data_IF_340054786689
#
_entry.id   IF_340054786689
#
_cell.length_a   1.000
_cell.length_b   1.000
_cell.length_c   1.000
_cell.angle_alpha   90.00
_cell.angle_beta   90.00
_cell.angle_gamma   90.00
#
_symmetry.space_group_name_H-M   'P 1'
#
loop_
_entity.id
_entity.type
_entity.pdbx_description
1 polymer ?
#
# COMPACT_ATOMS: atom_id res chain seq x y z
N UNK A 1 -18.31 11.52 19.51
CA UNK A 1 -17.05 11.85 18.84
C UNK A 1 -16.17 12.98 20.08
N UNK A 2 -15.16 12.07 20.54
CA UNK A 2 -13.74 13.10 21.28
C UNK A 2 -13.55 14.11 19.91
N UNK A 3 -13.42 15.31 20.50
CA UNK A 3 -12.36 16.36 19.96
C UNK A 3 -11.15 15.56 18.95
N UNK A 4 -10.79 14.49 19.69
CA UNK A 4 -9.28 13.80 18.96
C UNK A 4 -9.59 13.19 17.72
N UNK A 5 -11.05 12.34 17.86
CA UNK A 5 -11.23 11.45 16.81
C UNK A 5 -11.73 12.35 15.48
N UNK A 6 -12.45 13.59 15.51
CA UNK A 6 -12.99 14.62 14.87
C UNK A 6 -11.11 14.76 13.73
N UNK A 7 -10.22 15.30 14.52
CA UNK A 7 -9.21 15.36 13.91
C UNK A 7 -8.45 14.44 13.53
N UNK A 8 -8.40 13.55 13.75
CA UNK A 8 -8.27 11.98 13.19
C UNK A 8 -8.65 12.02 12.06
N UNK A 9 -10.17 11.94 12.41
CA UNK A 9 -10.64 11.50 10.71
C UNK A 9 -10.27 12.42 9.78
N UNK A 10 -9.97 14.19 10.22
CA UNK A 10 -9.99 14.99 8.93
C UNK A 10 -8.94 14.67 8.62
N UNK A 11 -7.50 14.82 9.41
CA UNK A 11 -6.14 14.38 9.19
C UNK A 11 -6.02 12.85 7.89
N UNK A 12 -7.10 11.98 8.14
CA UNK A 12 -6.67 10.78 7.07
C UNK A 12 -7.39 11.17 5.89
N UNK A 13 -8.72 12.21 5.85
CA UNK A 13 -9.13 13.19 5.14
C UNK A 13 -7.87 13.49 4.28
N UNK A 14 -7.26 13.92 4.50
CA UNK A 14 -6.36 15.16 4.04
C UNK A 14 -5.13 14.26 3.22
N UNK A 15 -5.04 12.76 3.76
CA UNK A 15 -3.91 12.06 3.15
C UNK A 15 -5.14 11.50 2.19
N UNK A 16 -5.95 11.36 2.30
CA UNK A 16 -6.65 10.43 1.05
C UNK A 16 -6.83 11.31 -0.30
N UNK A 17 -7.04 12.81 0.10
CA UNK A 17 -6.96 13.61 -1.00
C UNK A 17 -5.83 13.50 -1.46
N UNK A 18 -4.48 13.67 -0.49
CA UNK A 18 -3.22 14.05 -1.27
C UNK A 18 -2.71 12.69 -2.26
N UNK A 19 -3.18 11.47 -1.66
CA UNK A 19 -3.25 10.24 -2.87
C UNK A 19 -3.82 10.05 -3.74
N UNK A 20 -4.75 10.68 -4.29
CA UNK A 20 -6.07 10.64 -5.43
C UNK A 20 -5.15 11.41 -5.88
N UNK A 21 -5.07 12.59 -5.76
CA UNK A 21 -4.34 14.02 -6.87
C UNK A 21 -3.58 13.64 -7.17
N UNK A 22 -2.58 12.93 -6.30
CA UNK A 22 -0.66 12.48 -6.97
C UNK A 22 -0.58 11.63 -8.55
N UNK A 23 -1.55 11.75 -9.39
CA UNK A 23 -1.82 10.55 -10.39
C UNK A 23 -0.91 9.28 -9.75
N UNK A 24 -2.03 8.83 -9.06
CA UNK A 24 -1.50 7.03 -8.10
C UNK A 24 -1.13 6.13 -9.04
N UNK A 25 -0.89 6.95 -10.91
CA UNK A 25 -0.80 5.15 -11.60
C UNK A 25 0.50 5.63 -12.27
N UNK A 26 1.65 7.05 -11.65
CA UNK A 26 2.88 7.48 -11.68
C UNK A 26 3.96 6.89 -11.22
N UNK A 27 4.87 6.36 -11.21
CA UNK A 27 5.87 5.99 -10.83
C UNK A 27 6.48 7.40 -10.26
N UNK A 28 6.59 7.11 -8.64
CA UNK A 28 7.41 8.18 -7.92
C UNK A 28 6.39 9.32 -7.10
N UNK A 29 5.00 8.94 -7.77
CA UNK A 29 4.26 9.31 -6.96
C UNK A 29 4.24 9.00 -5.34
N UNK A 30 3.49 9.74 -4.60
CA UNK A 30 3.07 8.92 -3.18
C UNK A 30 2.73 7.96 -3.15
N UNK A 31 1.55 7.56 -3.57
CA UNK A 31 0.98 6.74 -3.24
C UNK A 31 1.17 5.54 -4.04
N UNK A 32 2.43 5.49 -5.40
CA UNK A 32 3.02 4.45 -5.31
C UNK A 32 3.85 4.33 -4.72
N UNK A 33 4.67 5.35 -4.13
CA UNK A 33 5.49 5.12 -3.18
C UNK A 33 5.21 4.61 -1.75
N UNK A 34 3.70 4.71 -1.81
CA UNK A 34 3.30 3.79 -0.39
C UNK A 34 2.90 2.55 -0.86
N UNK A 35 2.26 2.32 -1.85
CA UNK A 35 2.02 0.89 -2.35
C UNK A 35 3.05 0.20 -2.83
N UNK A 36 4.24 0.72 -2.80
CA UNK A 36 5.90 0.03 -3.17
C UNK A 36 6.39 -0.74 -1.79
N UNK A 37 6.12 0.35 -0.82
CA UNK A 37 6.72 -0.07 0.54
C UNK A 37 6.15 -0.85 1.22
N UNK A 38 4.37 -0.72 1.47
CA UNK A 38 3.76 -1.87 1.76
C UNK A 38 4.13 -3.70 1.17
N UNK A 39 4.22 -3.45 -0.58
CA UNK A 39 4.58 -4.33 -1.09
C UNK A 39 5.95 -5.44 -0.65
N UNK A 40 7.12 -4.35 -0.57
CA UNK A 40 8.18 -4.39 -0.72
C UNK A 40 8.30 -5.20 1.40
N UNK A 41 7.22 -5.01 2.66
CA UNK A 41 7.11 -5.39 3.81
C UNK A 41 6.57 -6.37 3.56
N UNK A 42 5.36 -6.63 2.92
CA UNK A 42 4.70 -8.52 2.88
C UNK A 42 6.07 -9.50 2.25
N UNK A 43 6.35 -8.88 0.78
CA UNK A 43 7.38 -9.61 0.18
C UNK A 43 8.53 -9.93 1.34
N UNK A 44 9.54 -9.24 2.08
CA UNK A 44 9.93 -9.21 2.86
C UNK A 44 9.83 -10.54 4.08
N UNK A 45 7.88 -10.47 4.51
CA UNK A 45 7.39 -11.13 5.24
C UNK A 45 7.11 -12.47 4.91
N UNK A 46 6.91 -12.65 3.76
CA UNK A 46 6.62 -13.57 2.97
C UNK A 46 7.65 -14.79 2.61
N UNK A 47 8.98 -13.92 2.20
CA UNK A 47 10.21 -14.98 2.57
C UNK A 47 11.17 -15.41 3.48
N UNK A 48 10.68 -14.61 4.30
CA UNK A 48 10.98 -14.34 6.13
C UNK A 48 10.11 -16.17 6.66
N UNK A 49 9.33 -15.86 6.09
CA UNK A 49 8.01 -16.99 6.33
C UNK A 49 8.70 -18.57 6.13
N UNK A 50 9.18 -18.73 5.30
CA UNK A 50 9.68 -19.97 4.07
C UNK A 50 10.70 -19.57 3.31
N UNK A 51 12.33 -19.69 4.58
CA UNK A 51 13.43 -19.61 4.43
C UNK A 51 13.92 -20.70 2.93
N UNK A 52 13.61 -21.79 3.49
CA UNK A 52 14.01 -22.82 2.52
C UNK A 52 13.16 -23.98 1.31
N UNK A 53 12.02 -22.77 1.57
CA UNK A 53 11.27 -23.33 0.47
C UNK A 53 11.71 -22.54 -1.10
N UNK A 54 11.93 -22.42 -2.33
CA UNK A 54 12.61 -22.24 -3.74
C UNK A 54 11.09 -21.62 -3.80
N UNK A 55 10.01 -20.25 -2.86
CA UNK A 55 9.29 -19.56 -2.84
C UNK A 55 9.60 -18.70 -4.45
N UNK A 56 9.00 -19.48 -5.60
CA UNK A 56 9.50 -18.32 -6.52
C UNK A 56 9.08 -16.77 -6.61
N UNK A 57 10.39 -16.10 -6.57
CA UNK A 57 10.38 -14.98 -6.17
C UNK A 57 9.02 -13.92 -6.84
N UNK A 58 8.42 -14.21 -8.09
CA UNK A 58 7.47 -13.68 -9.36
C UNK A 58 5.84 -13.91 -7.85
N UNK A 59 5.95 -15.20 -7.49
CA UNK A 59 4.88 -15.30 -6.59
C UNK A 59 4.68 -14.32 -5.77
N UNK A 60 5.68 -14.27 -4.72
CA UNK A 60 5.69 -13.40 -3.46
C UNK A 60 5.92 -12.09 -3.98
N UNK A 61 6.45 -11.60 -5.26
CA UNK A 61 6.24 -10.54 -5.87
C UNK A 61 4.99 -9.96 -6.15
N UNK A 62 4.16 -11.06 -6.84
CA UNK A 62 2.70 -11.10 -7.44
C UNK A 62 1.77 -10.68 -6.07
N UNK A 63 1.80 -11.57 -4.93
CA UNK A 63 1.71 -11.23 -3.86
C UNK A 63 1.20 -9.88 -2.90
N UNK A 64 2.39 -9.60 -2.60
CA UNK A 64 2.81 -8.44 -2.44
C UNK A 64 2.18 -7.15 -2.61
N UNK A 65 2.24 -7.36 -4.04
CA UNK A 65 1.30 -5.68 -4.95
C UNK A 65 -0.05 -5.96 -4.89
N UNK A 66 -0.75 -7.24 -4.94
CA UNK A 66 -1.91 -7.11 -4.76
C UNK A 66 -2.22 -6.65 -3.24
N UNK A 67 -1.68 -7.47 -2.37
CA UNK A 67 -1.75 -6.56 -0.68
C UNK A 67 -1.76 -5.53 -0.46
N UNK A 68 -0.66 -5.21 -1.36
CA UNK A 68 -0.65 -3.55 -0.97
C UNK A 68 -1.69 -2.68 -2.44
N UNK A 69 -2.16 -2.89 -3.27
CA UNK A 69 -3.10 -2.29 -4.36
C UNK A 69 -4.30 -3.13 -3.06
N UNK A 70 -4.30 -3.97 -2.52
CA UNK A 70 -5.83 -4.09 -2.13
C UNK A 70 -6.22 -2.93 -0.50
N UNK A 71 -4.77 -2.81 -0.26
CA UNK A 71 -4.73 -1.64 1.24
C UNK A 71 -4.78 -0.46 0.77
N UNK A 72 -3.97 -0.24 -0.50
CA UNK A 72 -4.60 1.39 -0.67
C UNK A 72 -5.91 1.67 -1.41
N UNK A 73 -6.55 0.61 -2.42
CA UNK A 73 -8.18 0.49 -2.17
C UNK A 73 -8.94 0.87 -0.93
N UNK A 74 -8.55 0.14 -0.11
CA UNK A 74 -9.32 0.42 0.81
C UNK A 74 -9.46 1.37 2.13
N UNK A 75 -8.15 1.89 2.11
CA UNK A 75 -8.18 3.44 3.09
C UNK A 75 -8.10 4.41 2.21
N UNK A 76 -7.42 3.97 1.15
CA UNK A 76 -7.48 5.37 0.24
C UNK A 76 -8.31 5.60 -0.75
N UNK A 77 -9.41 4.66 -1.52
CA UNK A 77 -9.82 4.36 -2.47
C UNK A 77 -8.58 5.02 -3.92
N UNK A 78 -7.89 4.52 -3.99
CA UNK A 78 -6.83 4.84 -4.92
C UNK A 78 -6.40 3.59 -5.50
N UNK A 79 -6.88 3.34 -7.14
CA UNK A 79 -6.29 2.04 -7.47
C UNK A 79 -4.55 2.65 -8.14
N UNK A 80 -4.15 1.97 -7.76
CA UNK A 80 -2.33 1.58 -8.38
C UNK A 80 -2.29 0.52 -9.34
N UNK A 81 -0.96 1.26 -10.13
CA UNK A 81 -0.35 0.14 -11.14
C UNK A 81 0.40 -0.55 -10.73
N UNK A 82 0.39 -1.85 -10.98
CA UNK A 82 1.02 -2.96 -10.43
C UNK A 82 2.29 -3.03 -11.95
#
# INVERSE_FOLDING_TARGET
>A
MSDDLIETAEAFKVIKKAMIKDNPGEEGSYAHGWHCNIAMMCYDAIRESKPDEEFRHDDAHAIANDAASRFMKLCFDVETKI
#
